data_IF_892182296959
#
_entry.id   IF_892182296959
#
_cell.length_a   1.000
_cell.length_b   1.000
_cell.length_c   1.000
_cell.angle_alpha   90.00
_cell.angle_beta   90.00
_cell.angle_gamma   90.00
#
_symmetry.space_group_name_H-M   'P 1'
#
loop_
_entity.id
_entity.type
_entity.pdbx_description
1 polymer ?
#
# COMPACT_ATOMS: atom_id res chain seq x y z
N UNK A 1 -6.24 -2.11 -32.33
CA UNK A 1 -5.22 -1.30 -32.47
C UNK A 1 -4.10 -2.25 -33.42
N UNK A 2 -3.70 -1.76 -34.12
CA UNK A 2 -2.69 -2.92 -35.62
C UNK A 2 -1.33 -1.85 -35.38
N UNK A 3 -0.64 -2.06 -34.35
CA UNK A 3 0.41 -1.67 -33.71
C UNK A 3 2.01 -2.43 -34.58
N UNK A 4 2.36 -1.82 -35.48
CA UNK A 4 3.49 -1.86 -36.16
C UNK A 4 4.70 -2.69 -34.97
N UNK A 5 5.32 -3.81 -35.63
CA UNK A 5 6.17 -4.41 -34.27
C UNK A 5 7.48 -3.19 -34.52
N UNK A 6 7.67 -2.40 -35.69
CA UNK A 6 8.85 -1.32 -35.28
C UNK A 6 8.46 -0.51 -33.90
N UNK A 7 6.70 -0.01 -34.06
CA UNK A 7 6.34 0.99 -32.85
C UNK A 7 6.71 0.26 -31.73
N UNK A 8 6.46 -0.79 -31.40
CA UNK A 8 6.30 -1.71 -30.32
C UNK A 8 7.90 -2.11 -29.82
N UNK A 9 9.10 -2.21 -30.82
CA UNK A 9 10.65 -1.77 -30.37
C UNK A 9 10.76 -0.61 -30.58
N UNK A 10 10.49 0.61 -30.72
CA UNK A 10 10.84 1.57 -30.46
C UNK A 10 10.37 2.26 -29.16
N UNK A 11 9.19 2.04 -28.75
CA UNK A 11 8.58 2.52 -27.77
C UNK A 11 8.94 1.67 -26.27
N UNK A 12 9.27 0.35 -26.76
CA UNK A 12 10.15 -0.65 -25.68
C UNK A 12 11.71 0.18 -25.27
N UNK A 13 12.47 0.27 -26.56
CA UNK A 13 13.78 0.84 -26.43
C UNK A 13 13.83 2.10 -25.81
N UNK A 14 13.00 3.05 -25.80
CA UNK A 14 12.82 4.93 -25.27
C UNK A 14 12.30 4.45 -24.25
N UNK A 15 11.28 3.65 -23.52
CA UNK A 15 10.96 3.12 -22.06
C UNK A 15 11.82 2.76 -21.31
N UNK A 16 12.74 1.46 -22.03
CA UNK A 16 13.89 0.87 -21.92
C UNK A 16 15.22 2.23 -21.08
N UNK A 17 15.51 2.88 -22.06
CA UNK A 17 16.16 3.95 -22.07
C UNK A 17 15.98 4.85 -21.34
N UNK A 18 14.58 5.59 -21.12
CA UNK A 18 14.56 6.76 -19.94
C UNK A 18 14.23 6.01 -18.56
N UNK A 19 13.67 4.67 -18.88
CA UNK A 19 14.41 4.01 -17.37
C UNK A 19 15.45 3.67 -16.70
N UNK A 20 16.73 3.23 -17.62
CA UNK A 20 18.16 2.72 -17.65
C UNK A 20 18.42 4.57 -17.02
N UNK A 21 18.00 4.97 -17.51
CA UNK A 21 18.45 6.60 -17.49
C UNK A 21 18.61 6.99 -15.76
N UNK A 22 17.07 6.75 -15.59
CA UNK A 22 16.63 6.95 -14.33
C UNK A 22 17.44 5.81 -13.22
N UNK A 23 17.89 4.90 -13.54
CA UNK A 23 18.41 4.02 -12.84
C UNK A 23 19.97 4.04 -12.59
N UNK A 24 20.41 4.73 -13.92
CA UNK A 24 21.89 5.02 -13.70
C UNK A 24 22.06 5.97 -13.14
N UNK A 25 21.41 7.12 -13.44
CA UNK A 25 21.64 8.38 -13.10
C UNK A 25 21.31 8.83 -11.32
N UNK A 26 20.23 8.36 -11.29
CA UNK A 26 19.57 8.13 -9.49
C UNK A 26 20.68 7.08 -9.05
N UNK A 27 21.01 5.82 -9.01
CA UNK A 27 21.87 4.66 -8.43
C UNK A 27 22.96 5.46 -8.27
N UNK A 28 23.73 6.33 -8.78
CA UNK A 28 25.23 6.42 -8.80
C UNK A 28 24.91 7.65 -7.99
N UNK A 29 24.01 8.37 -7.50
CA UNK A 29 23.86 9.36 -6.35
C UNK A 29 22.94 8.77 -4.87
N UNK A 30 23.11 7.99 -4.44
CA UNK A 30 22.40 7.67 -3.17
C UNK A 30 21.97 8.67 -2.48
N UNK A 31 21.61 9.50 -2.03
CA UNK A 31 20.68 11.07 -1.15
C UNK A 31 19.18 10.74 -1.48
N UNK A 32 18.82 11.10 -0.29
CA UNK A 32 17.33 11.04 0.34
C UNK A 32 17.34 12.40 -0.64
N UNK A 33 16.07 12.18 -1.95
CA UNK A 33 16.02 13.21 -2.76
C UNK A 33 14.72 14.19 -1.62
N UNK A 34 15.22 15.74 -1.96
CA UNK A 34 14.32 16.75 -0.97
C UNK A 34 13.12 16.57 -2.22
N UNK A 35 11.96 17.20 -1.05
CA UNK A 35 10.62 17.26 -1.50
C UNK A 35 10.80 18.24 -2.59
N UNK A 36 11.27 18.83 -2.80
CA UNK A 36 11.36 19.73 -4.20
C UNK A 36 11.67 18.68 -5.60
N UNK A 37 13.25 18.26 -5.01
CA UNK A 37 13.67 16.95 -6.06
C UNK A 37 12.40 15.87 -6.77
N UNK A 38 12.18 15.46 -5.34
CA UNK A 38 10.83 14.23 -5.79
C UNK A 38 9.74 14.77 -6.55
N UNK A 39 8.84 16.35 -5.96
CA UNK A 39 8.04 16.72 -6.83
C UNK A 39 8.17 17.03 -8.47
N UNK A 40 9.31 17.86 -8.21
CA UNK A 40 9.89 17.85 -9.75
C UNK A 40 10.26 16.63 -10.50
N UNK A 41 10.63 15.69 -10.65
CA UNK A 41 10.70 14.33 -11.51
C UNK A 41 9.48 13.73 -11.06
N UNK A 42 8.39 13.43 -10.44
CA UNK A 42 7.26 12.96 -10.67
C UNK A 42 6.05 14.00 -11.45
N UNK A 43 6.08 15.24 -11.67
CA UNK A 43 5.98 15.68 -12.16
C UNK A 43 6.64 15.63 -14.02
N UNK A 44 7.30 15.31 -13.82
CA UNK A 44 8.12 15.35 -15.23
C UNK A 44 7.80 14.31 -15.97
N UNK A 45 7.32 12.63 -15.48
CA UNK A 45 7.11 11.34 -15.68
C UNK A 45 5.29 11.20 -15.61
N UNK A 46 4.90 12.32 -15.29
CA UNK A 46 3.31 12.70 -15.18
C UNK A 46 3.68 13.38 -16.69
N UNK A 47 4.10 14.32 -16.84
CA UNK A 47 3.88 14.94 -18.03
C UNK A 47 4.45 14.05 -18.92
N UNK A 48 5.53 13.76 -19.03
CA UNK A 48 6.03 12.37 -20.69
C UNK A 48 4.43 11.36 -20.40
N UNK A 49 3.97 11.11 -19.65
CA UNK A 49 2.49 9.90 -19.54
C UNK A 49 1.40 10.84 -20.57
N UNK A 50 1.31 11.83 -20.10
CA UNK A 50 0.42 13.04 -20.68
C UNK A 50 0.58 13.31 -22.06
N UNK A 51 2.22 13.56 -22.28
CA UNK A 51 2.18 13.59 -23.96
C UNK A 51 2.25 12.07 -24.25
N UNK A 52 2.43 11.49 -24.14
CA UNK A 52 2.58 9.79 -24.62
C UNK A 52 0.85 9.63 -25.11
N UNK A 53 -0.39 10.39 -23.76
CA UNK A 53 -1.36 9.43 -24.41
C UNK A 53 -1.90 10.80 -25.00
N UNK A 54 -1.68 12.06 -25.41
CA UNK A 54 -1.75 12.87 -26.44
C UNK A 54 -1.27 12.50 -27.76
N UNK A 55 0.31 11.85 -27.64
CA UNK A 55 0.50 11.54 -28.87
C UNK A 55 -0.55 9.83 -29.21
N UNK A 56 -0.84 8.92 -28.54
CA UNK A 56 -2.11 8.11 -28.96
C UNK A 56 -3.23 8.41 -29.54
N UNK A 57 -3.65 10.06 -28.67
CA UNK A 57 -4.74 10.58 -29.15
C UNK A 57 -4.38 10.89 -30.76
N UNK A 58 -3.26 11.76 -30.98
CA UNK A 58 -3.26 11.88 -32.69
C UNK A 58 -3.16 11.11 -33.41
N UNK A 59 -2.34 9.91 -33.05
CA UNK A 59 -2.15 8.86 -34.10
C UNK A 59 -3.19 7.33 -34.08
N UNK A 60 -3.58 7.41 -33.16
CA UNK A 60 -4.40 6.66 -32.81
C UNK A 60 -6.29 6.57 -32.31
N UNK A 61 -6.32 7.48 -31.97
CA UNK A 61 -7.50 8.32 -32.06
C UNK A 61 -8.30 8.32 -30.70
N UNK A 62 -9.01 8.97 -30.18
CA UNK A 62 -9.42 9.50 -28.84
C UNK A 62 -10.21 8.20 -28.07
N UNK A 63 -10.50 7.19 -28.55
CA UNK A 63 -10.66 6.24 -28.01
C UNK A 63 -9.60 5.31 -27.19
N UNK A 64 -8.48 5.09 -27.74
CA UNK A 64 -7.45 4.37 -27.46
C UNK A 64 -6.39 5.45 -26.62
N UNK A 65 -6.42 6.46 -27.09
CA UNK A 65 -5.86 7.78 -25.87
C UNK A 65 -6.73 7.39 -24.37
N UNK A 66 -8.32 7.76 -24.65
CA UNK A 66 -8.98 7.00 -23.39
C UNK A 66 -8.16 5.69 -22.85
N UNK A 67 -8.16 4.90 -23.31
CA UNK A 67 -7.63 3.50 -22.85
C UNK A 67 -6.58 3.65 -22.50
N UNK A 68 -6.07 4.22 -22.27
CA UNK A 68 -4.73 5.00 -22.16
C UNK A 68 -4.87 5.26 -20.85
N UNK A 69 -5.54 6.28 -20.99
CA UNK A 69 -5.44 7.07 -19.44
C UNK A 69 -6.19 6.42 -18.83
N UNK A 70 -7.33 6.15 -18.84
CA UNK A 70 -7.91 4.94 -17.78
C UNK A 70 -6.80 3.90 -17.38
N UNK A 71 -5.77 3.35 -18.32
CA UNK A 71 -5.20 2.14 -17.66
C UNK A 71 -4.49 2.98 -16.95
N UNK A 72 -3.74 3.93 -17.10
CA UNK A 72 -2.47 4.51 -16.41
C UNK A 72 -2.66 4.76 -15.48
N UNK A 73 -3.94 5.94 -15.17
CA UNK A 73 -4.42 6.49 -14.32
C UNK A 73 -4.93 5.13 -13.06
N UNK A 74 -5.40 4.05 -13.23
CA UNK A 74 -5.70 2.86 -12.52
C UNK A 74 -4.65 2.32 -12.09
N UNK A 75 -3.64 1.93 -13.16
CA UNK A 75 -2.40 1.33 -12.64
C UNK A 75 -1.81 2.35 -11.67
N UNK A 76 -1.27 4.12 -12.21
CA UNK A 76 -0.93 4.51 -11.43
C UNK A 76 -1.28 4.88 -9.72
N UNK A 77 -2.52 4.61 -9.68
CA UNK A 77 -3.29 4.41 -8.46
C UNK A 77 -3.34 3.52 -7.46
N UNK A 78 -3.56 1.81 -8.30
CA UNK A 78 -2.75 0.92 -7.39
C UNK A 78 -1.41 0.47 -7.57
N UNK A 79 -0.21 1.34 -7.92
CA UNK A 79 0.89 1.69 -7.63
C UNK A 79 1.23 2.20 -6.56
N UNK A 80 0.37 3.30 -6.00
CA UNK A 80 0.33 4.25 -4.77
C UNK A 80 -0.06 3.36 -3.36
N UNK A 81 -1.21 2.47 -4.09
CA UNK A 81 -0.90 1.50 -2.76
C UNK A 81 0.07 0.47 -2.19
N UNK A 82 0.62 0.43 -3.30
CA UNK A 82 1.61 -0.66 -3.05
C UNK A 82 2.67 0.08 -2.54
N UNK A 83 2.94 1.50 -2.28
CA UNK A 83 3.85 1.82 -1.82
C UNK A 83 3.99 1.71 -0.02
N UNK A 84 2.53 1.90 0.44
CA UNK A 84 2.25 1.58 1.51
C UNK A 84 2.86 0.38 2.45
N UNK A 85 2.36 -0.92 1.44
CA UNK A 85 3.09 -2.42 1.75
C UNK A 85 4.39 -1.98 1.36
N UNK A 86 5.25 -1.60 0.44
CA UNK A 86 6.32 -1.00 0.97
C UNK A 86 7.29 -0.43 2.23
N UNK A 87 6.07 0.23 2.46
CA UNK A 87 6.84 1.30 3.59
C UNK A 87 6.42 0.14 5.08
N UNK A 88 5.18 -0.88 4.90
CA UNK A 88 5.58 -1.68 6.14
C UNK A 88 6.27 -2.77 6.24
N UNK A 89 6.51 -3.63 4.96
CA UNK A 89 8.25 -3.86 5.20
C UNK A 89 9.29 -3.71 5.08
N UNK A 90 9.58 -2.55 5.03
CA UNK A 90 10.53 -1.79 4.97
C UNK A 90 10.95 -1.59 6.61
N UNK A 91 10.00 -1.22 6.99
CA UNK A 91 9.36 -0.64 8.62
C UNK A 91 9.96 -2.54 9.38
N UNK A 92 9.07 -3.14 9.29
CA UNK A 92 9.40 -4.63 9.61
C UNK A 92 10.68 -5.23 9.69
N UNK A 93 11.12 -4.90 8.60
CA UNK A 93 12.44 -5.49 8.53
C UNK A 93 13.78 -4.62 8.41
N UNK A 94 13.35 -3.19 9.19
CA UNK A 94 14.08 -2.01 9.89
C UNK A 94 15.04 -1.63 8.37
N UNK A 95 15.09 -1.40 7.65
CA UNK A 95 15.72 -1.44 6.73
C UNK A 95 16.29 -0.13 6.82
N UNK A 96 17.70 0.05 6.64
CA UNK A 96 17.87 1.48 6.93
C UNK A 96 17.93 2.50 5.60
N UNK A 97 17.81 3.75 5.95
CA UNK A 97 17.24 4.75 4.98
C UNK A 97 17.95 5.25 4.16
N UNK A 98 19.42 4.85 4.12
CA UNK A 98 20.19 4.74 2.71
C UNK A 98 20.29 3.85 2.12
N UNK A 99 19.73 2.51 2.29
CA UNK A 99 19.24 1.15 1.61
C UNK A 99 17.97 1.29 0.84
N UNK A 100 16.66 1.83 1.51
CA UNK A 100 15.56 1.74 1.25
C UNK A 100 15.47 2.51 -0.60
N UNK A 101 16.40 3.36 -1.07
CA UNK A 101 16.52 3.39 -2.07
C UNK A 101 17.13 2.34 -3.24
N UNK A 102 18.03 1.96 -3.08
CA UNK A 102 18.64 0.89 -3.51
C UNK A 102 17.31 -0.48 -4.14
N UNK A 103 16.30 -0.83 -2.61
CA UNK A 103 15.82 -1.42 -2.45
C UNK A 103 14.42 -1.27 -3.35
N UNK A 104 13.88 -0.22 -3.12
CA UNK A 104 12.83 0.52 -4.25
C UNK A 104 13.15 0.14 -5.09
N UNK A 105 14.36 0.81 -5.80
CA UNK A 105 14.60 0.66 -7.15
C UNK A 105 14.77 -1.27 -7.63
N UNK A 106 15.25 -1.97 -7.29
CA UNK A 106 15.46 -3.31 -7.53
C UNK A 106 14.20 -3.67 -7.94
N UNK A 107 13.28 -3.32 -6.65
CA UNK A 107 11.41 -3.32 -6.51
C UNK A 107 10.67 -3.24 -7.74
N UNK A 108 11.53 -2.01 -8.31
CA UNK A 108 10.79 -1.26 -9.51
C UNK A 108 11.10 -2.55 -10.59
N UNK A 109 12.06 -2.54 -10.53
CA UNK A 109 12.48 -3.25 -11.74
C UNK A 109 12.16 -4.87 -12.04
N UNK A 110 11.90 -5.21 -10.68
CA UNK A 110 11.45 -6.59 -10.47
C UNK A 110 10.07 -6.80 -11.20
N UNK A 111 9.29 -5.26 -10.68
CA UNK A 111 7.62 -5.22 -10.74
C UNK A 111 7.72 -5.10 -12.29
N UNK A 112 8.49 -4.40 -12.93
CA UNK A 112 8.16 -4.36 -14.54
C UNK A 112 8.43 -5.52 -15.08
N UNK A 113 9.83 -6.44 -14.63
CA UNK A 113 9.37 -7.82 -15.27
C UNK A 113 8.48 -8.53 -15.18
N UNK A 114 7.90 -8.95 -14.08
CA UNK A 114 6.77 -9.66 -13.27
C UNK A 114 5.62 -9.02 -14.77
N UNK A 115 5.23 -7.92 -14.10
CA UNK A 115 4.41 -7.10 -14.88
C UNK A 115 4.36 -7.49 -16.70
N UNK A 116 6.01 -7.05 -17.01
CA UNK A 116 5.84 -7.64 -18.53
C UNK A 116 5.35 -9.08 -18.77
N UNK A 117 5.83 -9.54 -18.49
CA UNK A 117 5.49 -11.36 -18.09
C UNK A 117 4.47 -11.55 -17.95
N UNK A 118 3.81 -11.17 -17.06
CA UNK A 118 1.69 -11.16 -17.03
C UNK A 118 0.88 -11.14 -17.93
N UNK A 119 1.71 -9.51 -18.29
CA UNK A 119 1.12 -9.18 -19.50
C UNK A 119 1.09 -9.97 -20.91
N UNK A 120 2.62 -10.15 -20.83
CA UNK A 120 2.33 -11.36 -22.23
C UNK A 120 1.39 -12.38 -21.69
N UNK A 121 1.56 -13.28 -20.60
CA UNK A 121 0.61 -15.19 -20.42
C UNK A 121 -0.72 -14.24 -20.52
N UNK A 122 -1.28 -12.91 -20.33
CA UNK A 122 -2.51 -12.37 -20.02
C UNK A 122 -3.08 -12.57 -21.76
N UNK A 123 -2.35 -11.35 -22.57
CA UNK A 123 -2.47 -11.30 -23.28
C UNK A 123 -2.75 -12.89 -24.38
N UNK A 124 -1.71 -13.59 -24.10
CA UNK A 124 -2.14 -14.98 -24.72
C UNK A 124 -3.64 -15.57 -23.96
N UNK A 125 -3.82 -15.48 -23.25
CA UNK A 125 -4.71 -16.08 -22.06
C UNK A 125 -6.56 -15.44 -22.90
N UNK A 126 -6.33 -14.18 -22.64
CA UNK A 126 -7.78 -13.51 -23.42
C UNK A 126 -7.60 -13.88 -24.74
N UNK A 127 -6.82 -13.93 -25.60
CA UNK A 127 -7.21 -14.58 -26.89
C UNK A 127 -7.96 -15.99 -27.15
N UNK A 128 -7.57 -16.85 -25.85
CA UNK A 128 -8.05 -17.92 -25.72
C UNK A 128 -9.27 -18.29 -24.67
N UNK A 129 -9.54 -17.05 -24.15
CA UNK A 129 -10.44 -18.27 -22.74
C UNK A 129 -11.16 -16.80 -22.58
N UNK A 130 -12.48 -16.17 -23.20
CA UNK A 130 -13.29 -15.19 -22.60
C UNK A 130 -13.78 -15.31 -20.90
N UNK A 131 -13.43 -16.73 -20.85
CA UNK A 131 -14.20 -16.84 -19.48
C UNK A 131 -13.77 -16.42 -18.63
N UNK A 132 -12.16 -16.14 -19.27
CA UNK A 132 -10.82 -15.75 -18.05
C UNK A 132 -12.06 -14.22 -17.44
N UNK A 133 -12.33 -13.31 -18.10
CA UNK A 133 -13.26 -12.13 -18.06
C UNK A 133 -14.30 -12.27 -16.80
N UNK A 134 -14.60 -13.43 -16.20
CA UNK A 134 -15.88 -14.02 -15.40
C UNK A 134 -14.76 -13.90 -14.08
N UNK A 135 -13.44 -14.73 -14.33
CA UNK A 135 -12.67 -15.18 -13.20
C UNK A 135 -11.79 -13.64 -12.60
N UNK A 136 -11.36 -13.04 -13.37
CA UNK A 136 -10.70 -11.93 -13.79
C UNK A 136 -12.15 -10.78 -12.88
N UNK A 137 -13.11 -10.14 -13.10
CA UNK A 137 -14.14 -9.68 -12.53
C UNK A 137 -14.50 -9.92 -11.15
N UNK A 138 -14.52 -11.33 -11.06
CA UNK A 138 -15.16 -12.12 -9.84
C UNK A 138 -14.04 -11.44 -8.43
N UNK A 139 -12.49 -11.91 -9.11
CA UNK A 139 -11.32 -11.73 -8.34
C UNK A 139 -11.16 -10.04 -7.93
N UNK A 140 -11.61 -9.11 -8.88
CA UNK A 140 -11.69 -7.77 -8.38
C UNK A 140 -12.81 -7.46 -7.40
N UNK A 141 -13.93 -7.91 -7.74
CA UNK A 141 -15.23 -7.63 -6.68
C UNK A 141 -14.35 -7.94 -5.36
N UNK A 142 -14.22 -9.32 -5.03
CA UNK A 142 -13.39 -10.30 -4.15
C UNK A 142 -12.29 -9.29 -3.35
N UNK A 143 -11.71 -8.83 -4.62
CA UNK A 143 -10.18 -8.04 -4.00
C UNK A 143 -10.74 -6.55 -3.33
N UNK A 144 -11.85 -6.27 -4.18
CA UNK A 144 -12.30 -4.86 -3.63
C UNK A 144 -13.47 -4.75 -2.14
N UNK A 145 -13.90 -6.04 -1.83
CA UNK A 145 -14.47 -6.36 -1.00
C UNK A 145 -13.48 -6.39 0.29
N UNK A 146 -12.61 -7.06 0.34
CA UNK A 146 -11.65 -7.61 1.14
C UNK A 146 -10.52 -6.79 1.63
N UNK A 147 -10.60 -5.16 0.66
CA UNK A 147 -9.61 -3.75 0.81
C UNK A 147 -10.54 -3.56 1.86
N UNK A 148 -11.95 -3.14 1.35
CA UNK A 148 -13.21 -2.80 2.55
C UNK A 148 -13.17 -3.29 3.82
N UNK A 149 -13.20 -4.82 3.98
CA UNK A 149 -12.96 -5.22 5.63
C UNK A 149 -11.46 -4.98 5.99
N UNK A 150 -10.50 -5.12 5.37
CA UNK A 150 -9.00 -5.03 5.98
C UNK A 150 -9.06 -2.98 6.46
N UNK A 151 -9.13 -2.68 5.55
CA UNK A 151 -10.09 -1.24 6.04
C UNK A 151 -10.75 -1.02 7.66
N UNK A 152 -11.69 -2.08 7.77
CA UNK A 152 -12.51 -1.90 8.90
C UNK A 152 -11.49 -2.27 10.13
N UNK A 153 -11.08 -3.65 9.91
CA UNK A 153 -10.28 -4.43 10.57
C UNK A 153 -9.05 -3.72 10.97
N UNK A 154 -8.76 -2.93 11.80
CA UNK A 154 -7.49 -1.69 12.03
C UNK A 154 -6.75 -2.74 12.65
N UNK A 155 -6.41 -3.80 12.86
CA UNK A 155 -5.87 -4.83 13.88
C UNK A 155 -5.26 -5.80 13.55
N UNK A 156 -5.01 -6.19 12.54
CA UNK A 156 -4.78 -7.48 11.95
C UNK A 156 -3.05 -7.60 10.88
N UNK A 157 -2.58 -6.09 10.77
CA UNK A 157 -1.62 -6.00 9.64
C UNK A 157 -0.47 -6.85 10.09
N UNK A 158 0.03 -7.29 11.10
CA UNK A 158 1.58 -8.45 12.28
C UNK A 158 1.34 -9.54 11.49
N UNK A 159 -0.13 -9.97 11.17
CA UNK A 159 0.22 -11.07 10.83
C UNK A 159 0.63 -12.23 9.63
N UNK A 160 0.08 -11.48 8.61
CA UNK A 160 0.28 -11.69 6.96
C UNK A 160 1.64 -11.78 6.62
N UNK A 161 2.24 -10.46 7.27
CA UNK A 161 3.88 -10.25 6.85
C UNK A 161 4.68 -11.01 7.18
N UNK A 162 4.70 -12.04 9.16
CA UNK A 162 5.30 -12.73 9.36
C UNK A 162 5.08 -14.31 9.03
N UNK A 163 4.30 -14.48 8.13
CA UNK A 163 4.17 -16.05 7.82
C UNK A 163 5.25 -16.32 6.32
N UNK A 164 4.91 -15.25 5.39
CA UNK A 164 5.78 -14.97 3.91
C UNK A 164 7.47 -15.26 4.55
N UNK A 165 7.75 -14.03 5.84
CA UNK A 165 8.87 -14.24 6.43
C UNK A 165 9.48 -15.19 6.78
N UNK A 166 8.87 -15.67 7.62
CA UNK A 166 8.75 -17.16 8.48
C UNK A 166 9.05 -18.39 7.11
N UNK A 167 8.54 -18.34 6.41
CA UNK A 167 8.79 -18.86 5.77
C UNK A 167 10.20 -19.45 4.62
N UNK A 168 10.02 -17.95 4.69
CA UNK A 168 11.68 -17.24 3.82
C UNK A 168 12.90 -18.22 4.80
N UNK A 169 12.38 -17.71 6.36
CA UNK A 169 13.99 -17.49 7.06
C UNK A 169 13.85 -19.21 7.65
N UNK A 170 12.96 -20.19 7.27
CA UNK A 170 12.82 -21.50 7.56
C UNK A 170 13.99 -22.26 6.07
N UNK A 171 13.54 -21.96 4.79
CA UNK A 171 13.80 -22.83 3.61
C UNK A 171 15.54 -22.07 3.20
N UNK A 172 16.10 -20.67 3.48
CA UNK A 172 17.32 -20.46 3.48
C UNK A 172 17.77 -19.76 4.32
N UNK A 173 19.22 -20.20 3.74
CA UNK A 173 19.92 -19.38 5.15
C UNK A 173 20.69 -17.81 5.01
N UNK A 174 19.74 -17.32 5.94
CA UNK A 174 19.94 -15.28 5.36
C UNK A 174 20.34 -14.81 7.18
N UNK A 175 20.77 -14.46 6.59
CA UNK A 175 21.76 -13.42 8.11
C UNK A 175 20.76 -11.82 7.88
N UNK A 176 21.33 -11.95 9.41
CA UNK A 176 19.61 -10.41 9.71
C UNK A 176 20.60 -9.29 9.53
N UNK A 177 22.02 -9.14 9.62
CA UNK A 177 23.03 -8.27 9.23
C UNK A 177 22.63 -7.37 7.72
N UNK A 178 22.62 -6.64 7.81
CA UNK A 178 22.92 -5.90 6.38
C UNK A 178 24.15 -5.30 6.05
N UNK A 179 24.45 -5.78 5.09
CA UNK A 179 25.74 -6.08 4.25
C UNK A 179 25.86 -4.66 2.83
N UNK A 180 25.41 -3.91 3.38
CA UNK A 180 25.02 -2.46 2.62
C UNK A 180 23.99 -3.37 1.12
N UNK A 181 24.03 -2.87 -0.48
CA UNK A 181 23.66 -3.38 -1.22
C UNK A 181 23.71 -4.96 -1.55
N UNK A 182 24.57 -5.44 -0.93
CA UNK A 182 24.70 -7.05 -1.47
C UNK A 182 23.80 -7.93 -0.96
N UNK A 183 23.57 -8.81 -2.03
CA UNK A 183 22.46 -9.97 -1.64
C UNK A 183 22.83 -11.04 -1.22
N UNK A 184 24.07 -11.51 -1.08
CA UNK A 184 25.32 -12.38 -1.02
C UNK A 184 25.47 -11.79 -0.15
N UNK A 185 26.34 -12.46 1.14
CA UNK A 185 27.47 -12.66 1.99
C UNK A 185 27.82 -13.52 2.86
N UNK A 186 29.24 -13.52 3.02
CA UNK A 186 30.04 -14.34 3.70
C UNK A 186 29.96 -14.91 4.72
N UNK A 187 29.17 -15.58 5.62
CA UNK A 187 29.10 -15.25 7.30
C UNK A 187 29.38 -17.03 7.61
N UNK A 188 31.11 -16.97 8.42
CA UNK A 188 31.08 -18.55 9.21
C UNK A 188 31.95 -19.55 8.15
N UNK A 189 32.16 -18.58 6.72
CA UNK A 189 32.74 -19.26 5.61
C UNK A 189 31.85 -19.65 4.93
N UNK A 190 30.59 -19.61 4.77
CA UNK A 190 29.55 -20.08 3.80
C UNK A 190 28.60 -18.71 3.30
N UNK A 191 28.23 -19.47 2.41
CA UNK A 191 27.24 -18.05 1.65
C UNK A 191 26.03 -18.25 2.18
N UNK A 192 25.93 -17.11 2.63
CA UNK A 192 24.33 -16.74 3.20
C UNK A 192 23.95 -15.63 2.28
N UNK A 193 22.50 -15.20 2.13
CA UNK A 193 21.58 -14.78 2.17
C UNK A 193 21.69 -12.98 2.72
N UNK A 194 21.91 -11.60 2.55
CA UNK A 194 21.56 -11.15 3.30
C UNK A 194 20.05 -10.39 3.63
N UNK A 195 19.92 -9.74 4.82
CA UNK A 195 18.80 -8.79 4.98
C UNK A 195 18.23 -8.26 4.04
N UNK A 196 19.15 -7.55 3.00
CA UNK A 196 18.51 -7.02 2.04
C UNK A 196 18.05 -8.14 0.71
N UNK A 197 18.66 -9.24 0.65
CA UNK A 197 17.99 -10.24 -0.04
C UNK A 197 16.81 -10.17 0.40
N UNK A 198 16.25 -10.37 1.42
CA UNK A 198 14.88 -10.62 2.05
C UNK A 198 13.80 -9.82 1.91
N UNK A 199 14.53 -8.51 1.99
CA UNK A 199 13.71 -7.67 1.86
C UNK A 199 13.57 -7.66 0.13
N UNK A 200 14.45 -7.27 -1.10
CA UNK A 200 13.89 -7.52 -2.31
C UNK A 200 13.07 -8.77 -2.62
N UNK A 201 13.40 -9.97 -2.12
CA UNK A 201 12.36 -10.80 -2.23
C UNK A 201 11.11 -10.50 -1.77
N UNK A 202 10.51 -9.73 -0.85
CA UNK A 202 9.59 -9.52 -0.13
C UNK A 202 8.89 -8.53 -0.97
N UNK A 203 9.69 -7.46 -1.55
CA UNK A 203 9.20 -6.09 -2.52
C UNK A 203 8.85 -7.03 -3.66
N UNK A 204 9.33 -7.75 -4.55
CA UNK A 204 9.43 -8.81 -5.50
C UNK A 204 7.87 -9.65 -5.31
N UNK A 205 8.10 -10.21 -4.05
CA UNK A 205 6.75 -11.34 -3.82
C UNK A 205 5.71 -10.27 -3.78
N UNK A 206 5.69 -9.10 -2.71
CA UNK A 206 4.35 -8.77 -3.06
C UNK A 206 4.08 -7.94 -4.33
N UNK A 207 4.84 -7.24 -4.86
CA UNK A 207 4.09 -6.50 -5.96
C UNK A 207 3.83 -7.69 -7.60
N UNK A 208 4.31 -9.12 -7.06
CA UNK A 208 3.48 -10.47 -7.85
C UNK A 208 2.21 -10.61 -6.90
N UNK A 209 1.96 -10.19 -6.29
CA UNK A 209 0.50 -10.57 -5.36
C UNK A 209 -0.29 -9.44 -6.13
N UNK A 210 0.12 -7.91 -6.44
CA UNK A 210 -0.68 -6.65 -6.23
C UNK A 210 -1.23 -6.69 -7.97
N UNK A 211 0.09 -7.43 -8.82
CA UNK A 211 -0.04 -7.97 -10.37
C UNK A 211 -1.65 -8.84 -10.81
N UNK A 212 -1.80 -9.93 -9.72
CA UNK A 212 -3.26 -10.15 -9.84
C UNK A 212 -4.45 -9.25 -9.78
N UNK A 213 -4.40 -8.56 -9.06
CA UNK A 213 -5.28 -7.03 -9.26
C UNK A 213 -5.41 -5.89 -9.73
N UNK A 214 -4.11 -5.87 -10.52
CA UNK A 214 -3.76 -5.05 -11.39
C UNK A 214 -3.62 -5.36 -12.70
N UNK A 215 -3.21 -6.67 -13.47
CA UNK A 215 -3.56 -7.26 -14.87
C UNK A 215 -5.03 -7.19 -14.93
N UNK A 216 -5.52 -7.85 -14.11
CA UNK A 216 -7.23 -8.04 -14.30
C UNK A 216 -7.80 -6.55 -14.95
N UNK A 217 -8.01 -5.93 -13.83
CA UNK A 217 -8.44 -4.39 -13.72
C UNK A 217 -7.99 -3.55 -15.07
N UNK A 218 -6.46 -3.56 -15.65
CA UNK A 218 -6.12 -2.82 -16.97
C UNK A 218 -6.74 -3.53 -18.00
N UNK A 219 -6.76 -4.59 -17.96
CA UNK A 219 -7.22 -5.78 -18.85
C UNK A 219 -9.17 -5.12 -19.05
N UNK A 220 -9.67 -4.90 -17.95
CA UNK A 220 -10.72 -4.44 -18.20
C UNK A 220 -11.27 -2.82 -18.67
N UNK A 221 -10.22 -1.97 -18.78
CA UNK A 221 -10.05 -0.85 -19.19
C UNK A 221 -9.76 -0.66 -20.95
N UNK A 222 -8.58 -1.92 -21.51
CA UNK A 222 -8.37 -2.01 -22.63
C UNK A 222 -7.64 -3.56 -22.99
N UNK A 223 -8.15 -4.42 -23.86
CA UNK A 223 -7.66 -5.63 -24.63
C UNK A 223 -6.48 -5.39 -25.35
N UNK A 224 -5.66 -4.17 -25.58
CA UNK A 224 -4.76 -3.72 -26.65
C UNK A 224 -3.13 -3.81 -25.20
N UNK A 225 -2.34 -4.70 -25.92
CA UNK A 225 -1.66 -5.28 -24.79
C UNK A 225 -0.17 -4.18 -25.17
N UNK A 226 -0.42 -3.47 -26.03
CA UNK A 226 0.29 -2.70 -26.29
C UNK A 226 0.15 -0.89 -24.85
N UNK A 227 -1.04 -0.82 -24.97
CA UNK A 227 -1.23 0.28 -24.30
C UNK A 227 -1.57 -0.14 -22.74
N UNK A 228 -2.33 -1.62 -22.79
CA UNK A 228 -1.43 -2.41 -21.41
C UNK A 228 -0.43 -2.05 -20.77
N UNK A 229 0.78 -2.65 -21.47
CA UNK A 229 2.29 -2.38 -21.06
C UNK A 229 2.83 -0.90 -21.16
N UNK A 230 2.39 -0.02 -22.14
CA UNK A 230 3.02 1.47 -21.71
C UNK A 230 2.30 2.43 -20.82
N UNK A 231 0.68 2.12 -20.04
CA UNK A 231 0.65 3.04 -19.37
C UNK A 231 1.32 1.93 -18.11
N UNK A 232 1.34 0.89 -17.94
CA UNK A 232 1.64 0.25 -17.00
C UNK A 232 3.65 0.83 -16.47
N UNK A 233 3.88 0.80 -17.42
CA UNK A 233 5.35 1.29 -17.58
C UNK A 233 4.97 2.84 -16.58
N UNK A 234 4.91 3.57 -17.72
CA UNK A 234 4.51 5.07 -17.01
C UNK A 234 3.78 5.30 -15.75
N UNK A 235 2.89 4.21 -15.14
CA UNK A 235 2.50 4.21 -14.10
C UNK A 235 3.66 4.21 -12.68
N UNK A 236 4.44 3.43 -12.89
CA UNK A 236 5.76 2.76 -12.18
C UNK A 236 6.92 3.66 -12.31
N UNK A 237 6.84 4.20 -13.62
CA UNK A 237 8.25 5.55 -13.81
C UNK A 237 7.66 6.80 -12.55
N UNK A 238 8.44 7.06 -12.05
CA UNK A 238 8.53 8.20 -10.45
C UNK A 238 7.91 7.75 -9.05
N UNK A 239 7.86 6.22 -9.25
CA UNK A 239 7.26 5.67 -8.16
C UNK A 239 8.70 5.66 -6.31
N UNK A 240 9.73 5.44 -6.79
CA UNK A 240 10.95 6.18 -6.12
C UNK A 240 10.50 7.26 -5.63
N UNK A 241 9.98 8.63 -6.09
CA UNK A 241 10.66 9.74 -6.40
C UNK A 241 8.82 9.93 -5.01
N UNK A 242 7.90 9.17 -5.47
CA UNK A 242 7.40 9.48 -4.69
C UNK A 242 6.79 9.22 -3.35
N UNK A 243 7.44 7.90 -3.25
CA UNK A 243 7.30 7.02 -1.69
C UNK A 243 8.45 8.19 -1.44
N UNK A 244 9.49 9.00 -1.55
CA UNK A 244 10.42 9.93 -0.47
C UNK A 244 9.93 11.48 -0.66
N UNK A 245 8.82 11.67 -1.37
CA UNK A 245 7.52 12.40 -1.70
C UNK A 245 6.36 12.54 -0.64
N UNK A 246 6.29 11.39 -0.43
CA UNK A 246 4.89 10.69 0.38
C UNK A 246 4.94 9.60 1.34
N UNK A 247 6.53 10.02 2.02
CA UNK A 247 6.51 9.14 3.93
C UNK A 247 5.73 10.34 4.35
N UNK A 248 5.53 11.44 4.10
CA UNK A 248 4.63 11.85 5.31
C UNK A 248 3.13 11.89 4.55
N UNK A 249 2.85 11.84 3.61
CA UNK A 249 1.61 12.32 2.76
C UNK A 249 0.98 11.35 2.37
N UNK A 250 1.48 9.77 2.35
CA UNK A 250 0.93 8.62 2.99
C UNK A 250 0.13 8.61 3.68
N UNK A 251 0.39 8.53 5.28
CA UNK A 251 -0.01 9.03 6.57
C UNK A 251 -1.19 9.72 6.16
N UNK A 252 -1.57 10.63 5.80
CA UNK A 252 -2.40 12.02 5.41
C UNK A 252 -3.71 11.41 4.39
N UNK A 253 -3.11 10.30 3.64
CA UNK A 253 -4.24 9.38 2.85
C UNK A 253 -5.06 8.33 3.32
N UNK A 254 -5.85 8.44 4.03
CA UNK A 254 -5.99 7.67 4.96
C UNK A 254 -7.41 6.63 4.54
N UNK A 255 -8.07 7.48 2.98
CA UNK A 255 -9.11 6.83 2.46
C UNK A 255 -8.33 6.40 1.15
N UNK A 256 -6.99 6.38 0.90
CA UNK A 256 -6.76 5.88 -0.56
C UNK A 256 -7.42 4.26 -0.76
N UNK A 257 -7.03 3.25 0.13
CA UNK A 257 -7.39 1.83 -0.16
C UNK A 257 -8.57 1.91 -0.15
N UNK A 258 -10.08 3.07 0.44
CA UNK A 258 -11.18 2.66 0.45
C UNK A 258 -11.72 3.25 -1.11
N UNK A 259 -10.93 4.25 -1.73
CA UNK A 259 -10.83 4.39 -3.47
C UNK A 259 -10.60 3.58 -4.13
N UNK A 260 -9.41 2.88 -4.08
CA UNK A 260 -9.02 1.55 -4.74
C UNK A 260 -9.78 0.68 -4.90
N UNK A 261 -10.94 0.60 -3.71
CA UNK A 261 -11.77 -0.72 -3.42
C UNK A 261 -13.28 -0.29 -4.43
N UNK A 262 -13.38 0.84 -4.56
CA UNK A 262 -14.49 1.21 -5.13
C UNK A 262 -14.52 0.69 -7.05
N UNK A 263 -12.94 1.58 -7.08
CA UNK A 263 -12.42 1.18 -8.25
C UNK A 263 -11.88 0.07 -8.64
N UNK A 264 -11.81 -0.93 -8.28
CA UNK A 264 -11.45 -2.44 -8.24
C UNK A 264 -12.94 -2.81 -8.67
N UNK A 265 -14.06 -2.18 -7.51
CA UNK A 265 -15.04 -3.28 -7.24
C UNK A 265 -16.02 -2.75 -8.63
N UNK A 266 -16.48 -1.55 -9.09
CA UNK A 266 -16.59 -0.82 -10.40
C UNK A 266 -16.11 -2.13 -11.86
N UNK A 267 -14.51 -1.84 -11.62
CA UNK A 267 -13.90 -2.02 -13.05
C UNK A 267 -14.36 -3.86 -12.88
N UNK A 268 -14.38 -4.63 -11.92
CA UNK A 268 -14.78 -5.92 -11.60
C UNK A 268 -16.31 -6.57 -12.14
N UNK A 269 -17.01 -5.21 -11.71
CA UNK A 269 -18.58 -5.28 -12.48
C UNK A 269 -18.45 -5.21 -13.82
N UNK A 270 -17.75 -4.15 -14.13
CA UNK A 270 -17.66 -3.90 -15.64
C UNK A 270 -17.09 -5.29 -16.63
N UNK A 271 -16.18 -5.55 -16.05
CA UNK A 271 -15.41 -7.35 -16.29
C UNK A 271 -16.56 -8.20 -16.64
N UNK A 272 -17.38 -8.14 -15.61
CA UNK A 272 -18.22 -9.35 -15.62
C UNK A 272 -19.77 -8.96 -16.74
N UNK A 273 -19.75 -7.91 -16.83
CA UNK A 273 -21.02 -7.59 -17.80
C UNK A 273 -20.33 -7.85 -19.18
N UNK A 274 -19.19 -7.49 -19.44
CA UNK A 274 -18.36 -7.66 -20.55
C UNK A 274 -18.45 -9.39 -21.06
N UNK A 275 -17.68 -10.05 -20.09
CA UNK A 275 -18.02 -11.60 -19.96
C UNK A 275 -19.41 -11.80 -20.23
N UNK A 276 -20.83 -11.44 -19.73
CA UNK A 276 -21.81 -11.81 -19.77
C UNK A 276 -22.31 -11.38 -21.04
N UNK A 277 -21.79 -10.65 -21.76
CA UNK A 277 -22.35 -9.88 -23.45
C UNK A 277 -21.58 -11.25 -24.27
N UNK A 278 -20.42 -11.22 -24.16
CA UNK A 278 -19.86 -12.25 -24.56
C UNK A 278 -20.35 -13.50 -24.98
N UNK A 279 -20.86 -13.83 -23.50
CA UNK A 279 -21.51 -15.05 -23.16
C UNK A 279 -22.74 -15.80 -23.67
N UNK A 280 -23.51 -15.03 -24.42
CA UNK A 280 -24.14 -15.17 -25.87
C UNK A 280 -23.36 -16.35 -26.91
N UNK A 281 -22.04 -16.24 -27.02
CA UNK A 281 -21.51 -17.17 -27.54
C UNK A 281 -21.39 -18.30 -26.95
N UNK A 282 -21.35 -18.68 -25.91
CA UNK A 282 -20.81 -20.23 -24.90
C UNK A 282 -21.92 -20.99 -24.69
N UNK A 283 -23.53 -20.70 -25.36
CA UNK A 283 -24.51 -21.45 -25.04
C UNK A 283 -24.39 -22.85 -25.42
N UNK A 284 -23.04 -23.44 -26.50
CA UNK A 284 -22.63 -24.26 -26.45
C UNK A 284 -21.91 -25.10 -25.43
N UNK A 285 -21.52 -24.83 -24.40
CA UNK A 285 -20.68 -25.53 -23.43
C UNK A 285 -21.16 -25.94 -22.32
N UNK A 286 -20.97 -27.89 -22.15
CA UNK A 286 -21.56 -28.72 -22.02
C UNK A 286 -21.76 -28.70 -20.15
N UNK A 287 -20.66 -28.04 -19.42
CA UNK A 287 -21.28 -27.76 -18.03
C UNK A 287 -21.53 -25.95 -17.48
N UNK A 288 -21.60 -25.61 -18.12
CA UNK A 288 -21.97 -23.79 -17.84
C UNK A 288 -22.84 -23.38 -18.62
N UNK A 289 -23.13 -24.12 -19.77
CA UNK A 289 -23.83 -23.11 -21.10
C UNK A 289 -25.07 -23.14 -20.61
N UNK A 290 -25.94 -23.87 -20.10
CA UNK A 290 -27.50 -23.38 -19.94
C UNK A 290 -27.48 -22.03 -18.91
N UNK A 291 -26.65 -21.95 -17.64
CA UNK A 291 -26.44 -21.09 -16.73
C UNK A 291 -26.28 -19.86 -17.02
N UNK A 292 -24.96 -19.94 -18.04
CA UNK A 292 -24.78 -18.70 -18.94
C UNK A 292 -25.69 -18.03 -20.35
N UNK A 293 -26.28 -18.91 -20.73
CA UNK A 293 -27.57 -18.72 -21.69
C UNK A 293 -28.73 -17.96 -20.72
N UNK A 294 -29.36 -18.73 -19.50
CA UNK A 294 -30.10 -17.87 -18.47
C UNK A 294 -29.56 -16.43 -18.24
N UNK A 295 -28.05 -16.16 -18.08
CA UNK A 295 -27.61 -14.78 -17.82
C UNK A 295 -27.71 -14.24 -18.92
N UNK A 296 -27.15 -15.09 -19.72
CA UNK A 296 -26.98 -13.54 -20.91
C UNK A 296 -28.68 -12.92 -21.07
N UNK A 297 -29.86 -13.60 -21.61
CA UNK A 297 -30.64 -13.25 -21.46
C UNK A 297 -31.32 -12.27 -20.64
N UNK A 298 -31.18 -12.50 -18.85
CA UNK A 298 -31.44 -11.66 -18.11
C UNK A 298 -30.76 -10.44 -18.06
N UNK A 299 -29.32 -9.99 -18.19
CA UNK A 299 -28.78 -9.42 -18.72
C UNK A 299 -28.65 -8.59 -20.14
N UNK A 300 -29.32 -8.93 -20.78
CA UNK A 300 -30.15 -8.48 -22.57
C UNK A 300 -31.33 -6.82 -21.77
N UNK A 301 -31.89 -7.55 -21.13
CA UNK A 301 -33.01 -6.72 -20.54
C UNK A 301 -32.44 -5.83 -20.30
N UNK A 302 -31.55 -5.19 -19.73
CA UNK A 302 -31.18 -3.93 -19.01
C UNK A 302 -30.40 -2.80 -20.31
N UNK A 303 -31.40 -1.78 -20.03
CA UNK A 303 -31.17 -0.93 -21.15
C UNK A 303 -29.94 0.30 -21.43
N UNK A 304 -28.77 -0.68 -21.39
CA UNK A 304 -27.40 -0.23 -21.32
C UNK A 304 -26.96 -0.98 -22.85
N UNK A 305 -26.66 -0.35 -24.29
CA UNK A 305 -25.83 -1.48 -25.25
C UNK A 305 -24.36 -1.69 -24.61
N UNK A 306 -24.49 -2.24 -23.55
CA UNK A 306 -23.74 -4.05 -23.07
C UNK A 306 -22.19 -2.96 -22.90
N UNK A 307 -21.67 -2.12 -23.04
CA UNK A 307 -20.48 -2.04 -22.95
C UNK A 307 -20.13 -0.78 -22.34
N UNK A 308 -19.85 -0.54 -20.75
CA UNK A 308 -19.31 0.97 -19.81
C UNK A 308 -18.75 1.24 -20.54
N UNK A 309 -19.05 2.94 -21.31
CA UNK A 309 -17.76 3.60 -21.87
C UNK A 309 -16.73 3.95 -21.36
N UNK A 310 -15.43 3.83 -22.03
CA UNK A 310 -14.19 4.35 -21.58
C UNK A 310 -14.21 5.73 -20.50
N UNK A 311 -15.37 7.20 -20.93
CA UNK A 311 -14.74 8.03 -20.59
C UNK A 311 -15.94 7.99 -19.57
N UNK A 312 -16.76 7.21 -19.26
CA UNK A 312 -17.18 6.67 -18.03
C UNK A 312 -16.81 6.13 -16.75
N UNK A 313 -15.36 5.24 -17.43
CA UNK A 313 -14.75 4.85 -16.76
C UNK A 313 -13.81 5.77 -15.76
N UNK A 314 -13.18 6.69 -16.74
CA UNK A 314 -12.14 7.96 -16.59
C UNK A 314 -13.03 8.77 -15.46
N UNK A 315 -14.50 8.98 -15.55
CA UNK A 315 -15.03 10.01 -14.76
C UNK A 315 -15.06 9.08 -13.56
N UNK A 316 -15.16 7.85 -13.19
CA UNK A 316 -15.36 7.40 -11.62
C UNK A 316 -13.89 7.63 -11.57
N UNK A 317 -13.07 7.10 -11.99
CA UNK A 317 -11.45 6.62 -11.46
C UNK A 317 -11.20 8.29 -11.34
N UNK A 318 -11.45 9.06 -11.91
CA UNK A 318 -10.72 10.52 -11.68
C UNK A 318 -11.89 10.93 -9.95
N UNK A 319 -12.80 10.55 -10.10
CA UNK A 319 -13.83 11.42 -9.13
C UNK A 319 -13.65 10.58 -8.17
N UNK A 320 -13.65 9.25 -7.99
CA UNK A 320 -12.65 8.61 -6.53
C UNK A 320 -11.59 8.87 -6.24
N UNK A 321 -10.72 9.06 -6.84
CA UNK A 321 -9.45 9.29 -6.52
C UNK A 321 -9.39 10.96 -6.24
N UNK A 322 -10.04 11.74 -6.87
CA UNK A 322 -10.17 13.20 -6.53
C UNK A 322 -10.78 13.06 -4.58
N UNK A 323 -12.25 12.68 -4.78
CA UNK A 323 -12.79 12.68 -3.60
C UNK A 323 -12.17 11.86 -2.37
N UNK A 324 -11.68 11.29 -2.88
CA UNK A 324 -10.45 10.10 -1.48
C UNK A 324 -9.49 11.38 -1.33
N UNK A 325 -8.60 11.49 -2.05
CA UNK A 325 -7.27 12.56 -1.98
C UNK A 325 -8.05 13.67 -1.19
N UNK A 326 -9.15 14.13 -1.34
CA UNK A 326 -9.42 15.69 -0.60
C UNK A 326 -9.94 15.24 0.58
N UNK A 327 -10.98 14.15 0.38
CA UNK A 327 -11.67 13.66 1.92
C UNK A 327 -10.24 13.24 2.85
N UNK A 328 -9.34 12.54 2.90
CA UNK A 328 -8.08 12.45 3.40
C UNK A 328 -7.65 13.35 4.18
N UNK A 329 -6.98 14.17 3.17
CA UNK A 329 -6.40 15.52 3.05
C UNK A 329 -7.10 16.65 4.46
N UNK A 330 -8.41 16.49 4.24
CA UNK A 330 -9.13 17.37 5.73
C UNK A 330 -9.43 16.29 6.88
N UNK A 331 -9.55 15.14 6.42
CA UNK A 331 -9.31 14.64 7.97
C UNK A 331 -8.23 14.42 8.91
N UNK A 332 -7.31 14.49 7.75
CA UNK A 332 -5.56 14.47 7.90
C UNK A 332 -5.21 15.88 8.97
N UNK A 333 -5.78 17.19 8.24
CA UNK A 333 -5.58 18.10 9.20
C UNK A 333 -6.61 18.27 10.26
N UNK A 334 -7.78 17.99 10.29
CA UNK A 334 -8.88 17.25 11.32
C UNK A 334 -8.00 16.92 12.83
N UNK A 335 -7.30 16.04 12.13
CA UNK A 335 -6.69 15.03 13.09
C UNK A 335 -5.42 15.85 14.00
N UNK A 336 -4.71 16.30 12.85
CA UNK A 336 -3.84 17.29 13.52
C UNK A 336 -4.34 18.57 14.01
N UNK A 337 -5.00 19.37 13.96
CA UNK A 337 -5.56 20.23 14.83
C UNK A 337 -5.80 19.63 16.33
N UNK A 338 -7.02 18.57 16.04
CA UNK A 338 -7.61 17.82 17.09
C UNK A 338 -6.24 17.24 18.35
N UNK A 339 -5.48 17.26 17.91
CA UNK A 339 -3.59 16.49 18.62
C UNK A 339 -3.45 17.80 19.34
N UNK A 340 -3.59 19.14 18.08
CA UNK A 340 -2.50 20.35 18.59
C UNK A 340 -3.43 20.93 19.88
N UNK A 341 -4.93 20.86 19.85
CA UNK A 341 -5.56 21.37 20.71
C UNK A 341 -5.77 20.97 22.41
N UNK A 342 -5.62 19.01 21.76
CA UNK A 342 -4.87 18.15 22.78
C UNK A 342 -4.03 18.74 24.26
N UNK A 343 -2.64 18.92 23.46
CA UNK A 343 -1.79 19.34 23.97
C UNK A 343 -1.33 20.90 24.57
N UNK A 344 -2.58 22.12 23.97
CA UNK A 344 -2.58 22.79 24.22
C UNK A 344 -3.60 23.28 25.82
N UNK A 345 -4.10 21.98 26.09
CA UNK A 345 -4.94 22.11 27.71
C UNK A 345 -3.77 22.04 28.51
N UNK A 346 -3.22 23.05 29.39
CA UNK A 346 -2.44 22.61 30.34
C UNK A 346 -2.81 21.79 31.44
N UNK A 347 -2.28 21.07 32.32
CA UNK A 347 -2.89 19.81 33.26
C UNK A 347 -3.44 20.54 34.86
N UNK A 348 -4.16 21.48 34.63
CA UNK A 348 -4.01 22.65 35.57
C UNK A 348 -5.72 22.80 35.94
N UNK A 349 -6.49 21.52 35.98
CA UNK A 349 -7.71 21.34 35.98
C UNK A 349 -7.99 19.95 37.29
N UNK A 350 -6.80 19.32 37.75
CA UNK A 350 -6.34 18.64 38.89
C UNK A 350 -6.25 19.17 39.94
N UNK A 351 -6.53 20.27 40.61
CA UNK A 351 -6.15 21.40 41.46
C UNK A 351 -6.91 22.04 41.95
N UNK A 352 -8.60 21.78 42.53
CA UNK A 352 -9.29 23.00 43.07
C UNK A 352 -10.18 21.41 44.26
N UNK A 353 -9.83 21.13 45.48
CA UNK A 353 -10.56 20.51 46.14
C UNK A 353 -11.96 21.45 46.04
N UNK A 354 -13.39 20.51 46.31
CA UNK A 354 -14.55 21.10 46.23
C UNK A 354 -14.75 19.53 47.71
N UNK A 355 -13.97 19.97 48.71
CA UNK A 355 -14.95 19.00 49.37
C UNK A 355 -16.26 19.33 49.89
N UNK A 356 -17.34 18.92 49.32
CA UNK A 356 -18.28 19.41 49.91
C UNK A 356 -18.87 18.40 51.46
N UNK A 357 -18.85 19.44 52.54
CA UNK A 357 -19.66 19.23 53.29
C UNK A 357 -19.94 20.12 54.50
N UNK A 358 -20.46 21.26 53.62
CA UNK A 358 -21.70 22.03 54.81
C UNK A 358 -22.43 21.27 55.18
N UNK A 359 -22.22 20.51 56.97
CA UNK A 359 -23.40 20.58 57.87
C UNK A 359 -23.17 21.33 59.02
N UNK A 360 -23.73 22.44 58.99
CA UNK A 360 -24.24 23.25 59.91
C UNK A 360 -24.11 22.50 61.20
N UNK A 361 -23.63 22.84 62.21
CA UNK A 361 -24.11 23.18 64.15
C UNK A 361 -23.47 23.74 64.44
N UNK A 362 -23.91 24.65 65.46
CA UNK A 362 -23.48 25.86 66.19
C UNK A 362 -23.27 25.35 68.04
N UNK A 363 -22.93 26.24 69.17
CA UNK A 363 -21.54 26.62 69.04
C UNK A 363 -20.85 26.17 70.86
N UNK A 364 -19.94 26.81 70.89
CA UNK A 364 -19.31 26.44 72.61
C UNK A 364 -18.34 25.04 73.18
N UNK A 365 -17.37 25.48 73.18
CA UNK A 365 -16.54 26.11 74.47
C UNK A 365 -15.15 26.62 74.42
N UNK A 366 -14.71 27.16 74.71
CA UNK A 366 -13.60 27.65 75.48
C UNK A 366 -12.60 26.52 76.39
N UNK A 367 -11.16 26.58 75.14
CA UNK A 367 -10.08 26.66 76.52
C UNK A 367 -9.84 25.66 77.22
N UNK A 368 -8.19 25.74 77.57
CA UNK A 368 -7.03 25.27 78.15
C UNK A 368 -7.42 24.29 78.91
N UNK A 369 -5.54 23.31 78.98
CA UNK A 369 -4.68 22.96 79.99
C UNK A 369 -5.53 22.48 81.22
N UNK A 370 -4.64 21.48 81.89
CA UNK A 370 -4.05 20.94 82.94
C UNK A 370 -4.57 19.72 83.08
N UNK A 371 -2.97 19.18 82.85
CA UNK A 371 -1.94 18.54 83.83
C UNK A 371 -2.21 17.20 84.61
N UNK A 372 -1.18 16.55 84.57
CA UNK A 372 -0.59 15.40 85.60
C UNK A 372 -1.54 14.38 85.47
N UNK A 373 -0.64 13.20 85.34
CA UNK A 373 -0.05 12.16 86.80
C UNK A 373 -0.07 10.63 86.01
N UNK A 374 0.61 10.00 85.50
CA UNK A 374 1.11 8.43 86.26
C UNK A 374 1.09 7.26 86.24
N UNK A 375 1.08 6.07 86.01
CA UNK A 375 2.59 6.07 85.46
C UNK A 375 2.27 4.47 85.20
N UNK A 376 3.60 3.33 84.29
CA UNK A 376 4.02 2.41 84.71
C UNK A 376 3.88 1.07 83.86
N UNK A 377 4.40 0.46 82.57
CA UNK A 377 4.56 -0.43 82.55
C UNK A 377 5.24 -1.03 81.70
N UNK A 378 6.76 -1.41 81.11
CA UNK A 378 7.77 -2.08 81.35
C UNK A 378 7.21 -3.89 80.55
N UNK A 379 7.90 -4.10 79.57
CA UNK A 379 8.48 -5.30 78.91
C UNK A 379 8.65 -5.06 77.42
N UNK A 380 9.22 -5.31 76.80
CA UNK A 380 10.65 -6.00 76.73
C UNK A 380 10.04 -7.55 76.42
N UNK A 381 11.01 -7.65 74.86
CA UNK A 381 11.19 -8.94 74.16
C UNK A 381 11.53 -8.78 72.37
N UNK A 382 12.11 -8.44 72.16
CA UNK A 382 13.54 -9.22 71.25
C UNK A 382 12.82 -9.88 70.58
N UNK A 383 13.04 -10.17 69.52
CA UNK A 383 13.89 -11.03 68.64
C UNK A 383 14.55 -10.94 67.40
N UNK A 384 15.47 -11.62 66.88
CA UNK A 384 16.91 -11.14 66.05
C UNK A 384 16.73 -12.22 64.96
N UNK A 385 17.74 -11.67 64.27
CA UNK A 385 18.07 -12.60 63.07
C UNK A 385 17.29 -12.57 61.54
N UNK A 386 17.92 -12.04 60.43
CA UNK A 386 19.16 -11.93 60.39
C UNK A 386 19.81 -12.07 58.48
N UNK A 387 20.94 -10.99 58.48
CA UNK A 387 21.75 -10.88 57.68
C UNK A 387 21.34 -12.34 56.21
N UNK A 388 21.96 -11.20 55.00
CA UNK A 388 23.00 -10.46 54.68
C UNK A 388 23.47 -10.42 53.06
N UNK A 389 24.20 -9.85 53.20
CA UNK A 389 24.54 -8.76 51.53
C UNK A 389 26.08 -9.48 50.93
N UNK A 390 26.09 -9.01 49.85
CA UNK A 390 27.08 -8.26 48.91
C UNK A 390 27.70 -9.44 48.30
N UNK A 391 27.83 -9.47 46.97
CA UNK A 391 29.61 -8.48 46.43
C UNK A 391 29.55 -8.10 44.82
N UNK A 392 30.29 -7.17 44.60
CA UNK A 392 30.58 -6.37 43.57
C UNK A 392 31.86 -6.87 43.08
N UNK A 393 32.17 -7.08 41.80
CA UNK A 393 33.20 -7.32 41.21
C UNK A 393 33.46 -6.53 39.68
N UNK A 394 34.18 -5.42 39.41
CA UNK A 394 34.36 -4.99 38.05
C UNK A 394 35.97 -5.29 37.59
N UNK A 395 35.90 -5.40 36.19
CA UNK A 395 37.34 -5.42 34.86
C UNK A 395 37.78 -6.40 34.80
N UNK A 396 37.37 -6.59 32.97
CA UNK A 396 38.53 -6.86 32.39
C UNK A 396 38.24 -6.78 30.58
N UNK A 397 39.11 -5.51 30.90
CA UNK A 397 40.41 -5.62 29.61
C UNK A 397 39.47 -6.06 27.88
#
# INVERSE_FOLDING_TARGET
MNVHLYTWVITAIVLVAVLAIDILIIGRRPHEPSMKEAGTFVSIYVALAVLFGLGVWWFSGPQYAGEFFAGWLTEYSLSLDNLFIFIIIMGALKVPRHLQQFALMVGIVLALVFRAIFIAVGAVAIERFSWIFFLFGAFLVYTAVKLVIDYRNHDDDEDAENAMMRFARRRLPFTDEYHGTRLTARVDGRRVFTAMALVILALGSTDLLFALDSIPAIYGLTQEPFLVFTANVFALMGLRQLYFLIGGLLKRLVYLSLGLSVILAFIGVKLVLHAMHEAGQYGDWPVLGGAMTAMHDWVVTLPAEGEIPIWLSLVVIIGVLLVTTVLSLIKSRYDEDKARDEQLVPDDAEGTALTGHDLVDPPATHRDAEDASGPDHLYRGDDTSGRGSYEQDPSRR
#
